data_IF_757329288363
#
_entry.id   IF_757329288363
#
_cell.length_a   1.000
_cell.length_b   1.000
_cell.length_c   1.000
_cell.angle_alpha   90.00
_cell.angle_beta   90.00
_cell.angle_gamma   90.00
#
_symmetry.space_group_name_H-M   'P 1'
#
loop_
_entity.id
_entity.type
_entity.pdbx_description
1 polymer ?
#
# COMPACT_ATOMS: atom_id res chain seq x y z
N UNK A 1 8.71 -4.03 7.74
CA UNK A 1 9.55 -3.25 8.65
C UNK A 1 9.35 -3.17 9.80
N UNK A 2 10.00 -3.65 11.27
CA UNK A 2 9.77 -3.42 12.53
C UNK A 2 9.26 -1.90 13.00
N UNK A 3 8.24 -2.10 13.62
CA UNK A 3 7.99 -0.80 14.10
C UNK A 3 7.54 -1.07 15.81
N UNK A 4 7.91 0.24 16.53
CA UNK A 4 7.63 -0.01 17.90
C UNK A 4 6.76 1.69 18.57
N UNK A 5 6.09 1.22 19.02
CA UNK A 5 4.62 1.81 19.99
C UNK A 5 4.95 1.88 21.35
N UNK A 6 4.75 3.07 21.88
CA UNK A 6 4.67 3.46 23.47
C UNK A 6 3.22 4.32 23.40
N UNK A 7 2.31 3.97 24.37
CA UNK A 7 0.93 4.51 24.16
C UNK A 7 0.30 3.69 25.43
N UNK A 8 0.89 4.50 26.84
CA UNK A 8 0.45 4.62 28.04
C UNK A 8 -1.43 4.77 28.10
N UNK A 9 -2.10 3.67 28.53
CA UNK A 9 -3.13 3.34 28.39
C UNK A 9 -4.14 3.06 27.55
N UNK A 10 -3.15 2.21 26.28
CA UNK A 10 -3.69 1.97 25.58
C UNK A 10 -3.27 0.73 25.13
N UNK A 11 -1.92 0.68 24.79
CA UNK A 11 -1.02 -0.37 24.36
C UNK A 11 -0.25 -0.96 25.54
N UNK A 12 -0.60 -2.24 26.19
CA UNK A 12 -0.18 -3.10 27.02
C UNK A 12 0.93 -3.34 26.91
N UNK A 13 1.56 -3.53 27.80
CA UNK A 13 3.51 -3.40 27.97
C UNK A 13 3.70 -4.92 27.29
N UNK A 14 5.24 -5.09 26.48
CA UNK A 14 5.42 -6.25 26.00
C UNK A 14 4.55 -6.59 24.98
N UNK A 15 3.73 -6.20 24.45
CA UNK A 15 2.77 -6.50 23.39
C UNK A 15 3.67 -6.45 22.11
N UNK A 16 3.20 -7.81 21.41
CA UNK A 16 3.99 -8.16 19.79
C UNK A 16 2.26 -8.24 19.27
N UNK A 17 2.61 -7.49 18.07
CA UNK A 17 1.26 -7.99 17.17
C UNK A 17 2.34 -8.33 15.61
N UNK A 18 1.71 -9.35 15.09
CA UNK A 18 2.34 -10.04 13.79
C UNK A 18 1.55 -9.66 12.69
N UNK A 19 0.11 -8.82 12.98
CA UNK A 19 -0.68 -8.08 11.80
C UNK A 19 0.07 -7.51 11.13
N UNK A 20 -0.36 -7.44 9.52
CA UNK A 20 -0.48 -6.56 8.75
C UNK A 20 -0.54 -4.75 9.49
N UNK A 21 -0.03 -4.00 9.42
CA UNK A 21 0.27 -2.84 9.76
C UNK A 21 0.56 -1.47 8.85
N UNK A 22 -0.05 -0.96 8.45
CA UNK A 22 0.85 0.14 7.48
C UNK A 22 1.13 1.56 7.94
N UNK A 23 1.90 2.21 7.43
CA UNK A 23 2.34 3.92 7.78
C UNK A 23 1.06 4.51 7.74
N UNK A 24 -0.06 4.09 6.75
CA UNK A 24 -1.51 5.12 6.19
C UNK A 24 -2.02 5.13 7.47
N UNK A 25 -1.99 3.65 8.42
CA UNK A 25 -2.96 3.28 9.23
C UNK A 25 -2.55 4.51 10.72
N UNK A 26 -1.60 4.80 10.65
CA UNK A 26 -0.90 6.00 11.52
C UNK A 26 -2.28 6.80 11.41
N UNK A 27 -2.28 7.92 10.56
CA UNK A 27 -2.85 8.78 10.36
C UNK A 27 -4.51 8.63 10.83
N UNK A 28 -4.92 7.56 10.26
CA UNK A 28 -6.53 7.50 10.86
C UNK A 28 -6.64 6.96 12.60
N UNK A 29 -5.60 6.51 12.89
CA UNK A 29 -5.64 6.05 13.86
C UNK A 29 -5.19 7.10 14.78
N UNK A 30 -4.51 7.89 14.81
CA UNK A 30 -3.73 8.81 15.59
C UNK A 30 -5.27 9.85 15.84
N UNK A 31 -5.65 10.23 14.45
CA UNK A 31 -7.20 11.14 14.43
C UNK A 31 -8.07 10.35 14.97
N UNK A 32 -8.23 9.27 14.56
CA UNK A 32 -9.67 8.87 15.74
C UNK A 32 -8.82 8.54 17.24
N UNK A 33 -8.20 8.31 17.47
CA UNK A 33 -7.48 8.90 19.20
C UNK A 33 -8.07 10.20 19.56
N UNK A 34 -7.87 11.18 18.77
CA UNK A 34 -8.08 12.65 19.17
C UNK A 34 -9.76 13.21 19.05
N UNK A 35 -10.44 12.22 19.23
CA UNK A 35 -12.31 11.93 19.45
C UNK A 35 -12.70 11.86 17.86
N UNK A 36 -11.68 11.42 16.85
CA UNK A 36 -12.82 11.89 15.25
C UNK A 36 -12.29 10.57 14.75
N UNK A 37 -13.23 8.78 15.61
CA UNK A 37 -13.06 7.70 14.49
C UNK A 37 -13.93 7.72 13.72
N UNK A 38 -14.54 8.67 13.20
CA UNK A 38 -15.66 8.57 11.75
C UNK A 38 -14.86 9.23 10.60
N UNK A 39 -13.54 10.21 10.73
CA UNK A 39 -12.48 10.77 9.92
C UNK A 39 -13.04 10.08 8.43
N UNK A 40 -12.55 8.98 8.35
CA UNK A 40 -12.59 8.42 6.93
C UNK A 40 -13.91 8.96 6.03
N UNK A 41 -15.05 8.51 6.77
CA UNK A 41 -16.72 8.40 5.86
C UNK A 41 -17.27 10.37 6.23
N UNK A 42 -16.47 10.72 7.09
CA UNK A 42 -16.38 12.06 6.79
C UNK A 42 -15.58 13.34 6.03
N UNK A 43 -14.35 11.67 5.86
CA UNK A 43 -13.46 13.16 4.54
C UNK A 43 -13.84 12.41 3.38
N UNK A 44 -14.46 11.13 2.96
CA UNK A 44 -15.28 11.36 1.53
C UNK A 44 -16.47 11.84 1.16
N UNK A 45 -17.22 12.48 2.23
CA UNK A 45 -18.64 13.11 2.29
C UNK A 45 -17.92 14.71 1.96
N UNK A 46 -16.82 15.11 2.67
CA UNK A 46 -16.20 16.58 2.74
C UNK A 46 -16.53 16.93 3.97
N UNK A 47 -15.72 16.99 4.71
CA UNK A 47 -14.97 17.84 6.20
C UNK A 47 -14.35 19.04 6.07
N UNK A 48 -15.13 19.93 6.92
CA UNK A 48 -14.73 21.10 6.94
C UNK A 48 -13.94 21.14 8.10
N UNK A 49 -12.41 21.62 8.28
CA UNK A 49 -11.25 22.20 9.09
C UNK A 49 -10.50 23.34 8.99
N UNK A 50 -10.63 24.16 9.87
CA UNK A 50 -9.65 25.40 9.73
C UNK A 50 -9.88 26.15 8.56
N UNK A 51 -11.30 25.98 8.20
CA UNK A 51 -12.31 26.97 7.42
C UNK A 51 -11.54 26.48 5.89
N UNK A 52 -11.51 25.37 5.69
CA UNK A 52 -11.08 24.30 4.35
C UNK A 52 -11.93 23.56 4.04
N UNK A 53 -13.14 23.22 3.44
CA UNK A 53 -12.87 21.74 2.87
C UNK A 53 -12.30 20.40 2.21
N UNK A 54 -12.25 19.69 3.27
CA UNK A 54 -11.34 18.75 2.53
C UNK A 54 -12.40 17.29 1.79
N UNK A 55 -12.23 16.73 1.15
CA UNK A 55 -12.54 15.76 0.08
C UNK A 55 -11.59 14.95 -0.09
N UNK A 56 -11.37 13.61 0.21
CA UNK A 56 -10.17 12.80 0.38
C UNK A 56 -10.65 11.42 0.39
N UNK A 57 -9.75 10.79 -0.08
CA UNK A 57 -10.26 8.83 0.60
C UNK A 57 -8.45 8.94 0.78
N UNK A 58 -8.75 8.21 2.47
CA UNK A 58 -7.71 7.80 3.11
C UNK A 58 -7.65 6.05 2.93
N UNK A 59 -6.56 5.42 3.13
CA UNK A 59 -6.51 3.95 2.72
C UNK A 59 -6.18 3.57 3.95
N UNK A 60 -5.66 4.33 5.11
CA UNK A 60 -5.27 4.19 6.25
C UNK A 60 -6.51 2.95 6.93
N UNK A 61 -6.66 2.39 8.09
CA UNK A 61 -7.58 1.80 9.02
C UNK A 61 -7.29 2.35 10.65
N UNK A 62 -7.97 2.72 10.98
CA UNK A 62 -8.21 2.86 12.88
C UNK A 62 -8.03 1.09 13.64
N UNK A 63 -6.55 1.32 13.88
CA UNK A 63 -5.57 0.25 14.73
C UNK A 63 -5.87 0.51 15.57
N UNK A 64 -6.80 0.96 16.74
CA UNK A 64 -6.64 1.31 18.23
C UNK A 64 -7.15 -0.25 18.85
N UNK A 65 -8.27 -0.90 18.06
CA UNK A 65 -8.46 -2.29 19.01
C UNK A 65 -7.33 -3.26 18.82
N UNK A 66 -6.86 -3.26 17.56
CA UNK A 66 -5.72 -4.01 17.33
C UNK A 66 -4.58 -3.75 18.43
N UNK A 67 -4.11 -2.98 18.36
CA UNK A 67 -2.53 -1.91 19.35
C UNK A 67 -3.21 -2.12 20.87
N UNK A 68 -4.93 -2.14 21.03
CA UNK A 68 -4.65 -2.58 22.64
C UNK A 68 -4.72 -4.24 22.62
N UNK A 69 -4.90 -4.77 21.59
CA UNK A 69 -5.27 -6.43 21.50
C UNK A 69 -6.78 -6.78 21.78
N UNK A 70 -7.85 -5.81 21.77
CA UNK A 70 -9.24 -5.73 21.99
C UNK A 70 -9.93 -6.51 20.99
N UNK A 71 -9.50 -6.15 20.03
CA UNK A 71 -10.28 -6.26 18.46
C UNK A 71 -8.98 -7.33 17.33
N UNK A 72 -9.60 -7.61 16.17
CA UNK A 72 -9.19 -7.70 15.00
C UNK A 72 -8.58 -6.54 14.43
N UNK A 73 -6.93 -7.43 13.42
CA UNK A 73 -6.64 -6.58 12.73
C UNK A 73 -7.75 -6.44 11.34
N UNK A 74 -7.44 -4.86 11.13
CA UNK A 74 -9.09 -4.40 9.87
C UNK A 74 -8.17 -4.62 8.22
N UNK A 75 -6.64 -4.58 8.88
CA UNK A 75 -6.35 -4.48 7.34
C UNK A 75 -5.64 -6.14 6.66
N UNK A 76 -6.60 -6.27 5.80
CA UNK A 76 -6.12 -7.43 5.41
C UNK A 76 -4.78 -7.61 3.87
N UNK A 77 -5.20 -5.92 3.29
CA UNK A 77 -4.29 -5.91 2.09
C UNK A 77 -3.60 -4.83 2.46
N UNK A 78 -2.54 -4.61 1.76
CA UNK A 78 -1.31 -3.85 1.29
C UNK A 78 -1.41 -3.52 -0.55
N UNK A 79 -1.26 -2.33 -0.99
CA UNK A 79 -1.12 -1.96 -2.28
C UNK A 79 0.54 -1.06 -2.05
N UNK A 80 1.49 -2.31 -2.81
CA UNK A 80 2.93 -1.03 -3.41
C UNK A 80 2.49 -0.25 -4.34
N UNK A 81 3.25 0.66 -4.17
CA UNK A 81 3.61 1.46 -5.33
C UNK A 81 4.62 2.24 -5.70
N UNK A 82 4.90 2.71 -6.31
CA UNK A 82 6.18 2.77 -7.01
C UNK A 82 6.44 4.74 -6.90
N UNK A 83 7.18 4.88 -7.01
CA UNK A 83 7.41 6.59 -7.29
C UNK A 83 7.02 7.56 -8.07
N UNK A 84 7.01 6.63 -9.27
CA UNK A 84 6.27 6.78 -10.75
C UNK A 84 4.87 6.44 -10.43
N UNK A 85 4.30 6.21 -9.25
CA UNK A 85 2.89 6.14 -9.13
C UNK A 85 2.20 4.67 -10.00
N UNK A 86 3.34 3.58 -10.15
CA UNK A 86 2.99 2.48 -10.90
C UNK A 86 2.37 1.56 -9.27
N UNK A 87 1.63 0.48 -9.47
CA UNK A 87 1.10 -0.39 -9.02
C UNK A 87 1.91 -1.47 -9.02
N UNK A 88 3.00 -1.89 -8.40
CA UNK A 88 4.33 -2.72 -8.11
C UNK A 88 3.52 -3.95 -7.85
N UNK A 89 2.67 -4.11 -6.76
CA UNK A 89 2.13 -5.59 -5.88
C UNK A 89 1.36 -5.16 -5.48
N UNK A 90 0.53 -6.25 -4.73
CA UNK A 90 -0.22 -6.45 -3.74
C UNK A 90 -0.54 -7.64 -2.62
N UNK A 91 -0.05 -7.16 -1.57
CA UNK A 91 -0.23 -8.48 -0.56
C UNK A 91 -1.55 -8.49 0.06
N UNK A 92 -2.15 -9.75 -0.18
CA UNK A 92 -3.31 -9.94 0.75
C UNK A 92 -3.16 -11.24 1.75
N UNK A 93 -2.72 -10.75 3.32
CA UNK A 93 -2.84 -11.60 4.41
C UNK A 93 -1.58 -12.15 3.98
N UNK A 94 -0.83 -13.58 3.78
CA UNK A 94 0.28 -14.18 3.79
C UNK A 94 0.71 -14.28 2.48
N UNK A 95 -0.04 -13.96 1.55
CA UNK A 95 0.25 -14.13 0.07
C UNK A 95 0.22 -12.79 -0.82
N UNK A 96 1.67 -12.50 -1.31
CA UNK A 96 2.11 -11.02 -2.24
C UNK A 96 1.92 -11.77 -4.03
N UNK A 97 1.35 -10.99 -4.96
CA UNK A 97 1.52 -10.77 -5.88
C UNK A 97 2.38 -9.88 -6.77
N UNK A 98 3.56 -9.88 -7.20
CA UNK A 98 4.55 -8.61 -7.67
C UNK A 98 3.95 -8.50 -9.24
N UNK A 99 3.71 -7.13 -9.84
CA UNK A 99 3.59 -6.99 -10.88
C UNK A 99 4.72 -6.50 -11.68
N UNK A 100 5.63 -5.92 -10.62
CA UNK A 100 7.05 -5.18 -11.48
C UNK A 100 8.12 -6.04 -10.80
N UNK A 101 9.31 -6.01 -11.17
CA UNK A 101 10.19 -6.31 -10.74
C UNK A 101 11.44 -5.17 -10.94
N UNK A 102 12.36 -4.64 -10.08
CA UNK A 102 13.77 -4.56 -9.88
C UNK A 102 14.90 -5.17 -10.41
N UNK A 103 15.26 -5.07 -11.86
CA UNK A 103 16.40 -6.12 -12.71
C UNK A 103 17.65 -5.63 -12.17
N UNK A 104 17.72 -4.01 -11.96
CA UNK A 104 19.10 -3.46 -11.47
C UNK A 104 19.66 -4.00 -10.33
N UNK A 105 20.96 -4.11 -9.51
CA UNK A 105 21.76 -4.66 -7.87
C UNK A 105 22.47 -2.89 -7.77
N UNK A 106 22.46 -2.39 -6.43
CA UNK A 106 23.78 -2.16 -5.62
C UNK A 106 22.94 -0.48 -5.86
N UNK A 107 23.59 0.64 -6.43
CA UNK A 107 23.50 1.66 -6.91
C UNK A 107 22.24 1.90 -8.37
N UNK A 108 21.81 1.20 -9.09
CA UNK A 108 21.64 1.09 -10.24
C UNK A 108 20.08 1.18 -9.96
N UNK A 109 19.57 0.34 -8.55
CA UNK A 109 18.25 0.51 -8.67
C UNK A 109 17.48 2.04 -8.51
N UNK A 110 18.45 2.86 -8.31
CA UNK A 110 17.84 4.32 -8.51
C UNK A 110 18.03 5.02 -9.83
N UNK A 111 19.03 4.30 -10.57
CA UNK A 111 18.81 5.17 -12.21
C UNK A 111 17.79 3.80 -12.98
N UNK A 112 17.33 2.90 -12.89
CA UNK A 112 17.18 1.77 -13.61
C UNK A 112 15.63 1.91 -13.31
N UNK A 113 13.98 1.71 -14.42
CA UNK A 113 13.07 1.76 -13.92
C UNK A 113 12.49 0.29 -13.38
N UNK A 114 11.52 0.26 -12.60
CA UNK A 114 10.80 -0.99 -12.32
C UNK A 114 9.97 -1.84 -13.97
N UNK A 115 10.42 -2.85 -13.77
CA UNK A 115 10.22 -4.16 -15.49
C UNK A 115 8.73 -3.58 -15.21
N UNK A 116 7.56 -3.61 -15.89
CA UNK A 116 6.23 -4.32 -15.76
C UNK A 116 6.29 -6.01 -15.96
N UNK A 117 6.14 -6.86 -15.24
CA UNK A 117 5.73 -8.49 -15.88
C UNK A 117 4.13 -8.87 -16.51
N UNK A 118 4.30 -10.06 -17.18
CA UNK A 118 3.04 -10.18 -18.15
C UNK A 118 2.57 -10.80 -17.50
N UNK A 119 3.01 -11.71 -16.26
CA UNK A 119 2.44 -12.58 -15.70
C UNK A 119 3.12 -11.93 -14.22
N UNK A 120 2.01 -11.70 -12.97
CA UNK A 120 2.57 -11.54 -11.68
C UNK A 120 3.22 -13.00 -11.19
N UNK A 121 4.00 -12.73 -10.08
CA UNK A 121 4.58 -12.97 -9.51
C UNK A 121 3.99 -13.94 -8.58
N UNK A 122 3.76 -14.97 -7.81
CA UNK A 122 3.10 -14.78 -6.72
C UNK A 122 3.89 -15.71 -5.46
N UNK A 123 3.67 -15.09 -4.33
CA UNK A 123 4.46 -15.77 -3.22
C UNK A 123 3.61 -15.84 -2.05
N UNK A 124 3.92 -16.95 -1.22
CA UNK A 124 3.61 -17.15 0.19
C UNK A 124 4.05 -16.43 1.35
N UNK A 125 3.93 -15.44 1.86
CA UNK A 125 5.21 -15.42 3.15
C UNK A 125 4.99 -15.66 4.11
N UNK A 126 4.45 -16.63 4.25
CA UNK A 126 5.05 -17.52 5.29
C UNK A 126 5.93 -18.88 5.25
N UNK A 127 5.45 -18.90 3.92
CA UNK A 127 6.50 -20.15 3.54
C UNK A 127 8.33 -19.45 3.24
N UNK A 128 7.78 -18.75 2.53
CA UNK A 128 8.82 -17.69 1.60
C UNK A 128 9.06 -16.23 2.07
N UNK A 129 9.25 -15.94 3.07
CA UNK A 129 9.63 -14.19 3.67
C UNK A 129 10.62 -13.53 2.96
N UNK A 130 11.21 -14.07 2.17
CA UNK A 130 12.25 -13.68 1.10
C UNK A 130 12.16 -13.21 -0.43
N UNK A 131 10.76 -13.90 -0.52
CA UNK A 131 10.35 -13.98 -1.86
C UNK A 131 11.82 -14.52 -2.96
N UNK A 132 12.26 -15.63 -2.61
CA UNK A 132 13.45 -16.49 -3.06
C UNK A 132 12.55 -17.99 -4.05
N UNK A 133 11.87 -18.02 -3.57
CA UNK A 133 10.94 -19.60 -4.43
C UNK A 133 11.23 -19.05 -5.72
N UNK A 134 10.58 -18.16 -6.61
CA UNK A 134 11.23 -18.32 -8.00
C UNK A 134 12.43 -18.58 -8.78
N UNK A 135 13.62 -18.36 -7.52
CA UNK A 135 15.54 -18.32 -8.19
C UNK A 135 15.63 -19.65 -7.29
N UNK A 136 15.33 -20.18 -6.56
CA UNK A 136 16.11 -21.01 -5.62
C UNK A 136 15.30 -22.42 -5.60
N UNK A 137 14.00 -22.37 -5.32
CA UNK A 137 13.22 -23.47 -5.80
C UNK A 137 12.34 -24.20 -6.97
N UNK A 138 13.20 -25.26 -7.54
CA UNK A 138 13.14 -26.03 -9.22
C UNK A 138 11.49 -26.47 -9.28
N UNK A 139 10.97 -26.23 -8.58
CA UNK A 139 9.89 -26.74 -9.10
C UNK A 139 8.16 -25.20 -8.49
N UNK A 140 8.90 -23.88 -8.39
CA UNK A 140 8.41 -22.79 -8.27
C UNK A 140 6.81 -23.32 -9.71
N UNK A 141 7.30 -23.11 -10.64
CA UNK A 141 6.35 -23.07 -11.37
C UNK A 141 5.59 -24.18 -11.65
N UNK A 142 5.37 -24.94 -10.46
CA UNK A 142 4.07 -26.02 -10.86
C UNK A 142 3.30 -25.47 -9.59
N UNK A 143 4.78 -24.84 -8.67
CA UNK A 143 3.18 -24.40 -7.27
C UNK A 143 3.11 -23.52 -7.69
N UNK A 144 3.39 -22.36 -8.54
CA UNK A 144 2.66 -21.14 -9.45
C UNK A 144 1.53 -21.49 -9.96
N UNK A 145 1.48 -22.47 -10.88
CA UNK A 145 0.46 -22.60 -11.58
C UNK A 145 -1.05 -23.81 -10.19
N UNK A 146 -0.65 -24.49 -9.93
CA UNK A 146 -1.38 -25.16 -8.63
C UNK A 146 -1.95 -24.14 -7.24
N UNK A 147 -0.96 -22.74 -7.45
CA UNK A 147 -1.85 -21.85 -6.59
C UNK A 147 -2.63 -20.74 -7.17
N UNK A 148 -2.27 -20.38 -8.77
CA UNK A 148 -2.45 -19.85 -9.73
C UNK A 148 -3.89 -19.26 -9.33
N UNK A 149 -5.26 -19.69 -8.66
CA UNK A 149 -6.38 -19.16 -8.21
C UNK A 149 -6.38 -18.13 -7.08
N UNK A 150 -5.56 -17.78 -6.48
CA UNK A 150 -5.17 -16.94 -5.72
C UNK A 150 -5.05 -15.18 -6.57
N UNK A 151 -4.95 -15.58 -8.14
CA UNK A 151 -4.73 -14.47 -8.64
C UNK A 151 -5.98 -13.64 -8.93
N UNK A 152 -7.07 -14.77 -8.90
CA UNK A 152 -8.96 -13.73 -8.93
C UNK A 152 -8.90 -13.21 -7.91
N UNK A 153 -8.81 -13.54 -6.71
CA UNK A 153 -9.90 -12.54 -5.59
C UNK A 153 -8.73 -11.06 -5.66
N UNK A 154 -6.81 -11.48 -6.14
CA UNK A 154 -6.06 -10.19 -6.28
C UNK A 154 -7.17 -9.34 -7.10
N UNK A 155 -7.12 -9.90 -8.43
CA UNK A 155 -7.14 -8.72 -9.56
C UNK A 155 -8.89 -7.88 -8.87
N UNK A 156 -9.69 -8.48 -8.12
CA UNK A 156 -10.70 -8.15 -7.50
C UNK A 156 -10.43 -6.99 -6.87
N UNK A 157 -9.60 -7.38 -6.05
CA UNK A 157 -9.23 -5.86 -4.60
C UNK A 157 -8.62 -4.88 -5.50
N UNK A 158 -7.28 -5.49 -6.35
CA UNK A 158 -7.31 -4.60 -7.28
C UNK A 158 -7.87 -3.45 -7.87
N UNK A 159 -8.90 -4.27 -8.81
CA UNK A 159 -9.84 -3.52 -9.21
C UNK A 159 -10.95 -2.27 -8.53
N UNK A 160 -11.05 -2.47 -7.00
CA UNK A 160 -11.81 -2.26 -6.86
C UNK A 160 -11.00 -0.99 -5.93
N UNK A 161 -9.41 -1.10 -5.80
CA UNK A 161 -9.00 -0.18 -5.28
C UNK A 161 -8.61 0.88 -6.23
N UNK A 162 -8.88 0.36 -7.53
CA UNK A 162 -8.03 1.36 -8.55
C UNK A 162 -9.28 2.30 -8.79
N UNK A 163 -10.54 1.83 -8.72
CA UNK A 163 -12.29 2.59 -8.71
C UNK A 163 -12.11 3.30 -8.10
N UNK A 164 -11.35 3.77 -6.75
CA UNK A 164 -11.21 4.63 -5.67
C UNK A 164 -10.62 5.98 -6.99
N UNK A 165 -9.80 5.89 -7.48
CA UNK A 165 -8.80 6.80 -8.35
C UNK A 165 -9.65 7.31 -9.60
N UNK A 166 -11.47 7.08 -9.85
CA UNK A 166 -11.97 7.37 -10.61
C UNK A 166 -12.41 8.98 -9.72
N UNK A 167 -13.04 8.58 -8.32
CA UNK A 167 -13.74 9.29 -7.26
C UNK A 167 -12.28 10.56 -6.86
N UNK A 168 -11.29 10.11 -6.71
CA UNK A 168 -10.33 10.51 -6.00
C UNK A 168 -9.07 10.70 -6.17
N UNK A 169 -8.69 11.38 -7.62
CA UNK A 169 -7.42 11.03 -8.70
C UNK A 169 -6.45 11.58 -7.52
N UNK A 170 -5.17 10.78 -7.95
CA UNK A 170 -3.79 11.18 -7.32
C UNK A 170 -3.35 12.37 -7.43
N UNK A 171 -3.15 13.04 -6.32
CA UNK A 171 -2.64 14.71 -6.55
C UNK A 171 -1.14 14.70 -6.55
N UNK A 172 -0.27 13.33 -6.57
CA UNK A 172 1.15 13.21 -6.57
C UNK A 172 1.12 13.23 -7.87
N UNK A 173 2.12 14.07 -8.38
CA UNK A 173 3.05 13.80 -9.74
C UNK A 173 4.10 12.74 -9.59
N UNK A 174 4.26 11.68 -10.43
CA UNK A 174 5.54 10.70 -10.67
C UNK A 174 7.10 11.48 -10.09
N UNK A 175 7.50 10.64 -9.43
CA UNK A 175 8.92 11.34 -8.89
C UNK A 175 10.21 11.28 -10.14
N UNK A 176 10.13 10.68 -11.40
CA UNK A 176 10.88 10.20 -12.18
C UNK A 176 10.98 11.68 -12.99
N UNK A 177 11.85 11.74 -13.80
CA UNK A 177 12.55 12.36 -14.22
C UNK A 177 12.45 12.08 -16.15
N UNK A 178 11.97 12.77 -16.69
CA UNK A 178 11.74 12.50 -18.28
C UNK A 178 11.55 13.60 -18.77
N UNK A 179 12.30 13.85 -19.96
CA UNK A 179 12.39 15.09 -20.78
C UNK A 179 10.81 15.01 -21.04
N UNK A 180 10.12 13.95 -21.31
CA UNK A 180 8.92 14.11 -21.74
C UNK A 180 7.79 14.94 -20.99
N UNK A 181 8.06 14.11 -19.48
CA UNK A 181 7.63 14.80 -18.36
C UNK A 181 7.80 16.42 -17.76
N UNK A 182 8.98 16.33 -18.44
CA UNK A 182 9.28 17.79 -18.13
C UNK A 182 8.66 19.17 -19.18
N UNK A 183 8.63 18.41 -20.42
CA UNK A 183 7.65 19.12 -21.29
C UNK A 183 6.63 19.29 -21.29
N UNK A 184 6.02 18.21 -20.19
CA UNK A 184 4.02 18.13 -19.68
C UNK A 184 4.03 19.06 -18.72
N UNK A 185 5.11 19.34 -17.73
CA UNK A 185 5.08 20.31 -16.36
C UNK A 185 5.58 21.39 -17.15
N UNK A 186 6.33 21.80 -18.27
CA UNK A 186 6.15 23.22 -18.99
C UNK A 186 5.30 23.76 -19.87
N UNK A 187 4.28 22.93 -20.64
CA UNK A 187 2.86 23.26 -21.07
C UNK A 187 1.84 22.83 -20.15
N UNK A 188 1.71 22.70 -19.04
CA UNK A 188 0.62 22.42 -18.10
C UNK A 188 1.51 22.89 -17.07
N UNK A 189 1.49 24.12 -16.52
CA UNK A 189 1.90 24.51 -14.99
C UNK A 189 1.54 24.29 -14.22
N UNK A 190 1.35 24.25 -12.91
CA UNK A 190 0.65 23.64 -11.82
C UNK A 190 -0.11 25.27 -11.10
N UNK A 191 -1.48 24.84 -11.41
CA UNK A 191 -2.48 26.37 -11.21
C UNK A 191 -1.95 26.39 -9.76
N UNK A 192 -0.96 28.30 -9.59
CA UNK A 192 -0.83 28.32 -8.31
C UNK A 192 -2.03 28.59 -7.75
N UNK A 193 -2.53 27.53 -6.52
CA UNK A 193 -3.16 28.19 -5.41
C UNK A 193 -2.57 28.85 -3.98
#
# INVERSE_FOLDING_TARGET
MPAMVRWPGLVPPRTEINEIFSAEDWATTLVAAAGEPNVKDKLLQGYDAAGKNFRVHLDGYDQRDLLSGKGPDKRREFFYWTDDGNLAGLRYEQWKAAFMVQNAHGFDVWAQPLVPLRLPRLFNLRSDPFERAQHEAGDYVRWFVEHAFVLVPAQALVGQHLMSFQQFPPRQRPGSFSVVQAMEKLRNPPSSN
#
